data_IF_992989211614
#
_entry.id   IF_992989211614
#
_cell.length_a   1.000
_cell.length_b   1.000
_cell.length_c   1.000
_cell.angle_alpha   90.00
_cell.angle_beta   90.00
_cell.angle_gamma   90.00
#
_symmetry.space_group_name_H-M   'P 1'
#
loop_
_entity.id
_entity.type
_entity.pdbx_description
1 polymer ?
#
# COMPACT_ATOMS: atom_id res chain seq x y z
N UNK A 1 16.64 19.61 1.23
CA UNK A 1 15.19 18.88 1.74
C UNK A 1 14.70 18.80 0.42
N UNK A 2 14.30 17.36 -0.28
CA UNK A 2 13.58 17.55 -0.97
C UNK A 2 11.93 18.76 -0.95
N UNK A 3 11.30 19.33 -2.01
CA UNK A 3 9.97 19.83 -1.43
C UNK A 3 8.56 18.78 -1.50
N UNK A 4 7.96 18.39 -0.42
CA UNK A 4 7.08 17.59 -0.54
C UNK A 4 5.65 18.16 -1.22
N UNK A 5 5.79 17.28 -2.73
CA UNK A 5 4.77 17.59 -3.45
C UNK A 5 3.18 16.84 -3.50
N UNK A 6 2.35 17.68 -2.88
CA UNK A 6 1.34 16.45 -3.34
C UNK A 6 0.95 16.14 -4.35
N UNK A 7 -0.43 15.20 -4.52
CA UNK A 7 -0.94 15.12 -5.60
C UNK A 7 -1.41 16.20 -6.44
N UNK A 8 -1.21 16.50 -7.62
CA UNK A 8 -1.47 17.69 -8.58
C UNK A 8 -2.51 17.16 -9.92
N UNK A 9 -3.58 17.39 -9.81
CA UNK A 9 -3.95 16.86 -10.84
C UNK A 9 -4.09 17.33 -12.01
N UNK A 10 -3.55 18.67 -11.89
CA UNK A 10 -2.96 19.35 -13.56
C UNK A 10 -1.72 19.04 -13.87
N UNK A 11 -1.44 17.89 -12.82
CA UNK A 11 0.38 17.81 -13.35
C UNK A 11 0.32 16.59 -14.47
N UNK A 12 1.83 16.23 -14.97
CA UNK A 12 1.82 15.09 -16.11
C UNK A 12 1.19 13.73 -15.26
N UNK A 13 0.35 13.41 -15.49
CA UNK A 13 0.06 11.81 -14.64
C UNK A 13 0.48 10.51 -15.11
N UNK A 14 1.01 10.04 -15.07
CA UNK A 14 1.59 8.61 -15.70
C UNK A 14 0.66 7.24 -15.31
N UNK A 15 -0.13 6.85 -16.13
CA UNK A 15 -0.93 5.94 -16.18
C UNK A 15 -0.48 4.68 -16.74
N UNK A 16 0.01 3.49 -15.89
CA UNK A 16 0.02 1.88 -16.48
C UNK A 16 -0.84 0.98 -15.94
N UNK A 17 -1.38 0.29 -17.07
CA UNK A 17 -2.25 -0.85 -16.91
C UNK A 17 -1.55 -2.14 -17.11
N UNK A 18 -0.93 -2.54 -16.48
CA UNK A 18 -0.65 -3.93 -16.38
C UNK A 18 -1.81 -4.73 -15.36
N UNK A 19 -1.20 -5.78 -14.84
CA UNK A 19 -1.70 -6.75 -13.86
C UNK A 19 -2.61 -6.18 -12.69
N UNK A 20 -1.66 -4.81 -12.06
CA UNK A 20 -2.11 -3.77 -11.20
C UNK A 20 -1.99 -2.19 -11.83
N UNK A 21 -3.44 -1.45 -11.76
CA UNK A 21 -2.95 -0.15 -12.61
C UNK A 21 -2.45 0.42 -11.34
N UNK A 22 -1.33 1.64 -12.30
CA UNK A 22 -0.36 2.13 -11.63
C UNK A 22 -0.60 3.80 -12.04
N UNK A 23 -0.59 4.72 -11.07
CA UNK A 23 -1.29 6.36 -11.06
C UNK A 23 0.60 6.89 -10.73
N UNK A 24 1.15 7.55 -11.28
CA UNK A 24 2.49 7.64 -11.11
C UNK A 24 2.24 9.05 -11.50
N UNK A 25 2.94 10.05 -10.56
CA UNK A 25 3.12 11.63 -10.38
C UNK A 25 4.58 11.80 -10.18
N UNK A 26 5.28 11.98 -11.01
CA UNK A 26 6.64 12.64 -10.59
C UNK A 26 7.22 13.25 -8.96
N UNK A 27 7.15 13.05 -8.21
CA UNK A 27 7.48 14.05 -7.10
C UNK A 27 6.48 13.79 -5.64
N UNK A 28 5.52 12.96 -6.36
CA UNK A 28 3.94 12.92 -5.11
C UNK A 28 4.60 12.01 -4.20
N UNK A 29 4.24 12.27 -3.08
CA UNK A 29 3.44 11.27 -1.83
C UNK A 29 3.30 10.16 -2.02
N UNK A 30 2.82 9.10 -1.54
CA UNK A 30 1.76 7.54 -1.32
C UNK A 30 2.19 7.35 -0.41
N UNK A 31 1.29 6.99 0.06
CA UNK A 31 0.65 5.81 1.17
C UNK A 31 0.69 4.47 0.83
N UNK A 32 1.80 3.93 1.14
CA UNK A 32 1.87 2.52 0.61
C UNK A 32 1.35 1.25 1.82
N UNK A 33 0.22 0.30 1.44
CA UNK A 33 0.43 -0.40 2.56
C UNK A 33 0.87 -1.77 1.76
N UNK A 34 1.62 -2.87 3.03
CA UNK A 34 1.90 -4.50 2.80
C UNK A 34 1.85 -5.05 3.47
N UNK A 35 1.91 -5.97 3.19
CA UNK A 35 1.03 -7.01 4.12
C UNK A 35 1.59 -8.72 4.06
N UNK A 36 1.99 -9.33 5.19
CA UNK A 36 2.26 -10.94 4.67
C UNK A 36 0.67 -11.16 4.07
N UNK A 37 1.35 -12.55 3.21
CA UNK A 37 -0.07 -13.24 2.24
C UNK A 37 -1.02 -13.85 3.22
N UNK A 38 -0.87 -14.37 4.45
CA UNK A 38 -1.92 -14.65 5.36
C UNK A 38 -2.59 -13.53 6.15
N UNK A 39 -2.18 -12.36 6.21
CA UNK A 39 -2.68 -11.31 6.94
C UNK A 39 -3.93 -11.55 6.85
N UNK A 40 -4.42 -11.23 5.70
CA UNK A 40 -6.12 -11.72 5.48
C UNK A 40 -6.47 -12.80 5.39
N UNK A 41 -7.26 -13.42 6.44
CA UNK A 41 -7.67 -14.89 5.92
C UNK A 41 -8.78 -15.41 4.35
N UNK A 42 -8.96 -15.77 3.78
CA UNK A 42 -9.14 -15.79 2.69
C UNK A 42 -10.68 -15.83 2.53
N UNK A 43 -11.57 -15.79 3.40
CA UNK A 43 -12.95 -15.76 3.19
C UNK A 43 -13.32 -14.20 3.80
N UNK A 44 -12.87 -13.44 4.52
CA UNK A 44 -12.45 -12.12 4.74
C UNK A 44 -12.88 -11.63 3.32
N UNK A 45 -11.62 -11.64 2.58
CA UNK A 45 -10.79 -11.20 1.56
C UNK A 45 -11.94 -11.53 0.43
N UNK A 46 -12.33 -12.84 0.05
CA UNK A 46 -13.40 -12.94 -0.62
C UNK A 46 -14.48 -12.02 -0.76
N UNK A 47 -15.47 -11.99 0.70
CA UNK A 47 -16.21 -10.89 0.98
C UNK A 47 -16.29 -9.68 0.90
N UNK A 48 -15.21 -9.66 0.76
CA UNK A 48 -15.00 -7.62 0.87
C UNK A 48 -14.84 -7.96 -0.63
N UNK A 49 -13.86 -8.58 -1.66
CA UNK A 49 -14.39 -8.35 -3.16
C UNK A 49 -15.26 -8.11 -3.57
N UNK A 50 -16.66 -9.24 -3.45
CA UNK A 50 -17.68 -9.67 -3.57
C UNK A 50 -18.34 -8.05 -3.14
N UNK A 51 -18.40 -7.74 -2.01
CA UNK A 51 -19.51 -6.20 -1.78
C UNK A 51 -18.58 -5.22 -2.16
N UNK A 52 -17.53 -5.15 -2.03
CA UNK A 52 -17.02 -3.85 -3.28
C UNK A 52 -17.48 -4.11 -4.58
N UNK A 53 -17.53 -5.40 -5.35
CA UNK A 53 -17.98 -5.08 -6.86
C UNK A 53 -19.20 -5.18 -6.84
N UNK A 54 -19.95 -5.04 -6.31
CA UNK A 54 -21.64 -5.29 -5.91
C UNK A 54 -22.03 -3.46 -5.83
N UNK A 55 -21.27 -3.26 -4.81
CA UNK A 55 -21.15 -1.40 -4.57
C UNK A 55 -20.50 -0.75 -5.42
N UNK A 56 -19.82 -0.69 -6.16
CA UNK A 56 -19.25 -0.38 -7.86
C UNK A 56 -19.75 -0.59 -8.69
N UNK A 57 -21.20 -1.51 -9.02
CA UNK A 57 -22.11 -1.87 -9.95
C UNK A 57 -22.86 -0.48 -9.84
N UNK A 58 -23.99 -0.52 -8.47
CA UNK A 58 -24.66 0.48 -8.14
C UNK A 58 -24.05 1.48 -8.39
N UNK A 59 -22.58 2.17 -7.65
CA UNK A 59 -21.96 3.55 -7.29
C UNK A 59 -21.15 3.96 -8.47
N UNK A 60 -21.82 4.31 -9.93
CA UNK A 60 -20.92 4.62 -11.26
C UNK A 60 -20.23 6.21 -10.76
N UNK A 61 -18.39 6.29 -10.80
CA UNK A 61 -17.94 7.47 -10.98
C UNK A 61 -18.75 8.67 -12.22
N UNK A 62 -18.68 9.90 -11.88
CA UNK A 62 -17.43 10.49 -10.79
C UNK A 62 -18.64 10.12 -9.51
N UNK A 63 -18.04 10.40 -8.30
CA UNK A 63 -18.75 10.55 -7.13
C UNK A 63 -18.73 11.51 -6.65
N UNK A 64 -19.60 12.22 -5.85
CA UNK A 64 -19.59 13.07 -4.70
C UNK A 64 -18.83 12.44 -3.54
N UNK A 65 -18.67 13.76 -2.79
CA UNK A 65 -17.78 13.68 -1.34
C UNK A 65 -18.35 12.94 -0.60
N UNK A 66 -19.32 13.21 -0.83
CA UNK A 66 -20.29 11.62 0.08
C UNK A 66 -20.27 10.23 -0.05
N UNK A 67 -20.66 10.34 -1.24
CA UNK A 67 -20.20 8.81 -1.85
C UNK A 67 -18.62 8.38 -1.74
N UNK A 68 -17.74 8.92 -2.05
CA UNK A 68 -16.69 8.86 -1.76
C UNK A 68 -16.16 8.60 -0.28
N UNK A 69 -16.54 8.75 0.60
CA UNK A 69 -16.06 8.97 1.82
C UNK A 69 -17.03 7.55 2.65
N UNK A 70 -18.43 7.35 2.06
CA UNK A 70 -19.21 6.38 2.09
C UNK A 70 -17.74 5.01 1.75
N UNK A 71 -17.36 5.03 0.62
CA UNK A 71 -16.51 3.77 -0.26
C UNK A 71 -15.16 3.79 0.82
N UNK A 72 -14.29 4.92 1.26
CA UNK A 72 -13.69 5.54 2.09
C UNK A 72 -13.67 4.30 3.73
N UNK A 73 -15.10 4.49 4.06
CA UNK A 73 -15.55 4.23 5.15
C UNK A 73 -15.11 2.34 5.12
N UNK A 74 -16.27 2.16 4.41
CA UNK A 74 -16.59 0.52 4.36
C UNK A 74 -15.77 -0.41 3.88
N UNK A 75 -14.93 -0.12 3.08
CA UNK A 75 -13.83 -0.57 2.39
C UNK A 75 -12.78 -0.18 2.51
N UNK A 76 -12.34 0.96 2.20
CA UNK A 76 -10.46 0.82 2.79
C UNK A 76 -10.21 1.04 4.73
N UNK A 77 -11.66 1.73 4.82
CA UNK A 77 -11.44 1.47 6.67
C UNK A 77 -11.55 -0.69 7.19
N UNK A 78 -12.18 -0.77 6.43
CA UNK A 78 -12.82 -2.35 7.28
C UNK A 78 -11.25 -2.87 6.58
N UNK A 79 -10.70 -2.94 5.74
CA UNK A 79 -9.26 -3.61 5.28
C UNK A 79 -8.43 -3.27 6.07
N UNK A 80 -7.97 -1.77 6.67
CA UNK A 80 -7.21 -1.29 8.27
C UNK A 80 -7.73 -2.03 9.11
N UNK A 81 -8.89 -1.54 9.44
CA UNK A 81 -8.72 -2.47 10.72
C UNK A 81 -9.05 -4.19 10.75
N UNK A 82 -9.33 -4.90 9.65
CA UNK A 82 -8.87 -6.53 10.00
C UNK A 82 -7.34 -6.74 9.46
N UNK A 83 -6.50 -5.81 9.15
CA UNK A 83 -4.91 -6.15 9.37
C UNK A 83 -4.73 -5.68 10.71
N UNK A 84 -5.19 -4.45 11.72
CA UNK A 84 -5.02 -4.20 13.11
C UNK A 84 -5.44 -5.44 13.73
N UNK A 85 -6.49 -5.80 13.44
CA UNK A 85 -6.77 -7.40 14.35
C UNK A 85 -5.58 -8.63 14.30
N UNK A 86 -4.43 -8.48 13.39
CA UNK A 86 -3.22 -9.35 13.48
C UNK A 86 -3.89 -10.55 13.52
N UNK A 87 -4.87 -10.74 11.90
CA UNK A 87 -4.78 -12.35 11.39
C UNK A 87 -3.55 -12.90 10.71
N UNK A 88 -3.47 -14.00 10.54
CA UNK A 88 -1.85 -14.71 10.45
C UNK A 88 -1.16 -15.16 11.35
N UNK A 89 0.04 -15.56 11.01
CA UNK A 89 0.99 -15.62 11.71
C UNK A 89 1.38 -14.85 12.60
N UNK A 90 1.48 -13.39 12.04
CA UNK A 90 2.17 -12.25 12.62
C UNK A 90 3.38 -12.03 13.17
N UNK A 91 4.39 -13.22 11.88
CA UNK A 91 5.72 -13.05 12.19
C UNK A 91 6.27 -11.84 12.17
N UNK A 92 6.19 -10.88 11.77
CA UNK A 92 6.61 -9.79 12.17
C UNK A 92 6.73 -8.92 13.74
N UNK A 93 5.60 -9.69 14.67
CA UNK A 93 6.02 -9.63 16.10
C UNK A 93 7.11 -9.95 16.47
N UNK A 94 8.16 -10.47 16.03
CA UNK A 94 9.08 -11.14 16.61
C UNK A 94 10.17 -10.10 15.88
N UNK A 95 10.70 -9.57 16.89
CA UNK A 95 12.15 -8.08 16.17
C UNK A 95 13.46 -8.58 15.43
N UNK A 96 13.69 -9.60 15.09
CA UNK A 96 14.22 -10.14 14.79
C UNK A 96 13.96 -10.29 12.93
N UNK A 97 12.54 -10.40 12.85
CA UNK A 97 12.06 -10.66 11.51
C UNK A 97 11.22 -9.27 11.36
N UNK A 98 11.06 -8.49 12.53
CA UNK A 98 10.65 -7.05 11.80
C UNK A 98 12.08 -6.17 11.22
N UNK A 99 13.25 -6.10 12.23
CA UNK A 99 14.20 -5.86 11.90
C UNK A 99 14.90 -6.06 10.18
N UNK A 100 14.58 -6.76 10.09
CA UNK A 100 14.84 -7.50 8.43
C UNK A 100 14.36 -6.42 7.41
N UNK A 101 12.80 -6.19 8.27
CA UNK A 101 11.88 -5.62 7.52
C UNK A 101 12.19 -4.02 7.37
N UNK A 102 12.50 -3.75 8.09
CA UNK A 102 13.21 -1.86 8.73
C UNK A 102 14.34 -2.06 8.08
N UNK A 103 15.38 -2.70 8.13
CA UNK A 103 16.69 -2.65 7.49
C UNK A 103 16.38 -2.36 5.96
N UNK A 104 15.31 -3.30 5.53
CA UNK A 104 14.95 -3.56 3.76
C UNK A 104 14.74 -1.90 3.26
N UNK A 105 13.80 -1.31 4.13
CA UNK A 105 13.00 -0.14 4.18
C UNK A 105 14.20 1.02 4.10
N UNK A 106 15.40 1.01 5.23
CA UNK A 106 15.95 1.75 5.54
C UNK A 106 17.17 2.04 3.76
N UNK A 107 17.36 0.27 3.74
CA UNK A 107 18.22 0.45 2.46
C UNK A 107 17.66 1.07 1.14
N UNK A 108 16.35 0.88 0.69
CA UNK A 108 15.67 1.67 -0.42
C UNK A 108 15.69 3.32 -0.42
N UNK A 109 15.57 3.78 0.86
CA UNK A 109 15.57 5.33 1.34
C UNK A 109 16.68 5.94 0.45
N UNK A 110 16.85 6.71 0.23
CA UNK A 110 17.50 7.80 -0.86
C UNK A 110 17.73 7.16 -1.99
N UNK A 111 17.44 5.89 -2.05
CA UNK A 111 17.82 5.31 -3.48
C UNK A 111 16.80 5.17 -4.82
N UNK A 112 15.67 4.74 -4.12
CA UNK A 112 14.32 4.27 -5.53
C UNK A 112 13.24 4.92 -4.76
N UNK A 113 13.16 5.13 -3.12
CA UNK A 113 11.93 6.32 -2.56
C UNK A 113 12.42 7.10 -2.18
N UNK A 114 12.15 8.34 -1.44
CA UNK A 114 12.43 9.12 -0.11
C UNK A 114 11.25 8.20 1.02
N UNK A 115 11.64 7.39 1.96
CA UNK A 115 10.88 7.18 3.05
C UNK A 115 10.73 8.17 4.22
N UNK A 116 9.11 9.13 4.01
CA UNK A 116 9.02 9.87 5.08
C UNK A 116 8.86 9.43 6.41
N UNK A 117 8.24 8.44 6.48
CA UNK A 117 7.56 7.57 7.30
C UNK A 117 7.27 6.63 7.28
N UNK A 118 7.82 4.99 7.87
CA UNK A 118 6.81 3.81 8.07
C UNK A 118 7.12 3.17 9.45
N UNK A 119 6.00 2.19 9.62
CA UNK A 119 6.00 1.39 10.95
C UNK A 119 5.47 -0.43 10.25
N UNK A 120 6.06 -0.80 11.27
CA UNK A 120 6.15 -2.09 10.88
C UNK A 120 5.21 -2.73 11.88
N UNK A 121 4.21 -3.31 11.44
CA UNK A 121 3.10 -3.82 12.30
C UNK A 121 3.36 -5.59 12.27
N UNK A 122 2.34 -6.46 13.31
CA UNK A 122 2.68 -7.38 13.19
C UNK A 122 2.53 -8.47 11.93
N UNK A 123 1.59 -7.85 11.17
CA UNK A 123 0.98 -9.15 9.86
C UNK A 123 1.19 -8.21 8.67
N UNK A 124 1.54 -6.66 8.60
CA UNK A 124 1.81 -5.39 7.80
C UNK A 124 1.89 -4.24 7.65
N UNK A 125 2.86 -3.50 6.95
CA UNK A 125 3.54 -2.38 6.97
C UNK A 125 3.18 -1.05 6.33
N UNK A 126 2.83 -0.29 7.02
CA UNK A 126 2.71 1.06 6.44
C UNK A 126 3.88 2.35 5.86
N UNK A 127 4.17 2.94 4.94
CA UNK A 127 5.17 3.97 4.45
C UNK A 127 4.23 4.93 3.96
N UNK A 128 4.87 6.17 4.01
CA UNK A 128 4.72 7.03 3.35
C UNK A 128 5.83 7.44 2.80
N UNK A 129 5.98 7.45 1.35
CA UNK A 129 6.84 7.62 0.47
C UNK A 129 6.61 8.73 -0.54
N UNK A 130 7.82 9.17 -0.92
CA UNK A 130 7.96 10.05 -2.32
C UNK A 130 8.69 9.24 -3.41
N UNK A 131 7.90 9.20 -4.51
CA UNK A 131 8.75 8.64 -5.43
C UNK A 131 9.60 9.19 -5.89
N UNK A 132 11.41 8.70 -6.36
CA UNK A 132 12.27 9.45 -6.78
C UNK A 132 11.59 9.16 -8.49
N UNK A 133 11.85 10.17 -9.36
CA UNK A 133 11.30 10.56 -10.22
C UNK A 133 12.56 9.37 -11.42
N UNK A 134 13.60 9.22 -10.72
CA UNK A 134 14.10 8.30 -11.95
C UNK A 134 13.91 6.97 -11.67
N UNK A 135 12.99 6.48 -11.35
CA UNK A 135 12.76 5.15 -10.56
C UNK A 135 10.97 4.63 -10.81
N UNK A 136 10.50 4.55 -11.94
CA UNK A 136 9.16 4.27 -12.14
C UNK A 136 8.37 3.49 -10.82
N UNK A 137 7.00 3.64 -10.55
CA UNK A 137 6.87 2.76 -9.63
C UNK A 137 6.48 1.28 -9.74
N UNK A 138 6.27 0.98 -10.62
CA UNK A 138 6.15 -0.22 -11.36
C UNK A 138 7.79 -0.64 -10.88
N UNK A 139 8.70 -0.61 -10.58
CA UNK A 139 10.12 -0.95 -10.58
C UNK A 139 10.58 -0.93 -9.33
N UNK A 140 9.52 -0.72 -8.01
CA UNK A 140 9.30 -0.27 -6.68
C UNK A 140 8.61 -1.81 -6.02
N UNK A 141 8.34 -2.76 -6.97
CA UNK A 141 8.31 -4.30 -6.67
C UNK A 141 8.82 -4.68 -5.33
N UNK A 142 9.56 -3.59 -5.31
CA UNK A 142 10.43 -4.34 -3.26
C UNK A 142 8.98 -4.48 -2.55
N UNK A 143 8.21 -3.51 -2.29
CA UNK A 143 7.07 -3.20 -1.83
C UNK A 143 6.37 -4.52 -1.38
N UNK A 144 6.22 -5.05 -2.85
CA UNK A 144 4.91 -5.92 -2.75
C UNK A 144 5.18 -7.65 -2.75
N UNK A 145 6.39 -8.01 -3.10
CA UNK A 145 6.27 -10.00 -3.44
C UNK A 145 7.22 -10.72 -3.49
N UNK A 146 8.57 -10.34 -3.29
CA UNK A 146 9.31 -11.51 -3.41
C UNK A 146 10.88 -11.31 -2.64
N UNK A 147 11.49 -10.32 -1.56
CA UNK A 147 12.66 -10.27 -0.97
C UNK A 147 12.19 -10.43 0.47
N UNK A 148 11.31 -10.07 0.92
CA UNK A 148 10.69 -10.45 2.16
C UNK A 148 10.70 -11.61 2.52
N UNK A 149 9.42 -12.35 1.89
CA UNK A 149 9.32 -13.66 2.20
C UNK A 149 10.12 -14.74 2.36
N UNK A 150 11.35 -14.59 1.14
CA UNK A 150 12.52 -15.46 1.07
C UNK A 150 13.61 -15.13 2.47
N UNK A 151 13.33 -14.61 3.31
CA UNK A 151 14.07 -13.91 3.76
C UNK A 151 13.17 -14.33 5.98
N UNK A 152 12.30 -14.70 5.64
CA UNK A 152 11.31 -15.01 6.79
C UNK A 152 11.10 -16.69 6.56
N UNK A 153 11.39 -17.31 6.02
CA UNK A 153 11.45 -18.70 6.65
C UNK A 153 12.11 -18.93 7.23
#
# INVERSE_FOLDING_TARGET
>A
MAALWFFNPYGEIRFTANRLPHWQQKGAVYFVTFRLADALPHHLRTQWESERDAWLRVHRQPWSADVEREYHERFSGAMEHWLDTGHGSCILRRRDCAEIVAQALRYFDGKRVVIISSIVMPNHVHAVVVQNADWALEKLHILYESELARRIE
#
